data_IF_721063016324
#
_entry.id   IF_721063016324
#
_cell.length_a   1.000
_cell.length_b   1.000
_cell.length_c   1.000
_cell.angle_alpha   90.00
_cell.angle_beta   90.00
_cell.angle_gamma   90.00
#
_symmetry.space_group_name_H-M   'P 1'
#
loop_
_entity.id
_entity.type
_entity.pdbx_description
1 polymer ?
#
# COMPACT_ATOMS: atom_id res chain seq x y z
N UNK A 1 -5.67 -30.72 7.40
CA UNK A 1 -4.09 -30.81 7.15
C UNK A 1 -3.49 -32.10 7.63
N UNK A 2 -3.41 -32.65 6.78
CA UNK A 2 -2.32 -34.36 7.25
C UNK A 2 -0.77 -33.05 7.91
N UNK A 3 -0.10 -34.05 8.85
CA UNK A 3 1.00 -33.31 9.32
C UNK A 3 2.38 -32.88 8.19
N UNK A 4 2.42 -34.12 6.92
CA UNK A 4 2.92 -33.70 5.86
C UNK A 4 3.20 -32.14 5.16
N UNK A 5 1.28 -31.73 5.70
CA UNK A 5 1.45 -30.18 4.63
C UNK A 5 1.42 -29.56 5.12
N UNK A 6 1.01 -29.79 6.91
CA UNK A 6 1.81 -28.19 7.41
C UNK A 6 3.07 -27.89 7.66
N UNK A 7 3.71 -29.32 8.16
CA UNK A 7 5.46 -29.14 7.36
C UNK A 7 5.80 -28.24 7.00
N UNK A 8 5.31 -28.48 5.61
CA UNK A 8 5.48 -27.80 4.01
C UNK A 8 5.08 -26.45 4.10
N UNK A 9 4.03 -26.33 4.69
CA UNK A 9 3.37 -24.88 4.70
C UNK A 9 4.62 -24.09 5.88
N UNK A 10 4.58 -24.39 6.99
CA UNK A 10 5.90 -23.80 7.44
C UNK A 10 7.13 -23.60 7.39
N UNK A 11 7.68 -24.62 6.33
CA UNK A 11 8.71 -24.16 5.69
C UNK A 11 9.23 -23.43 4.96
N UNK A 12 7.79 -23.33 3.88
CA UNK A 12 7.83 -22.37 2.90
C UNK A 12 7.57 -21.04 3.30
N UNK A 13 6.75 -21.07 4.67
CA UNK A 13 6.57 -19.51 4.98
C UNK A 13 8.08 -19.34 5.42
N UNK A 14 8.70 -19.47 6.52
CA UNK A 14 10.08 -19.25 7.01
C UNK A 14 11.15 -19.27 5.94
N UNK A 15 11.31 -19.90 4.58
CA UNK A 15 12.05 -19.56 3.65
C UNK A 15 11.60 -18.69 3.16
N UNK A 16 10.13 -18.02 2.71
CA UNK A 16 9.98 -17.01 1.56
C UNK A 16 10.67 -15.79 2.84
N UNK A 17 9.92 -15.66 4.26
CA UNK A 17 10.67 -14.76 5.38
C UNK A 17 11.61 -14.17 5.44
N UNK A 18 13.13 -15.69 5.27
CA UNK A 18 14.43 -15.28 5.18
C UNK A 18 14.53 -14.51 3.31
N UNK A 19 14.01 -14.96 2.76
CA UNK A 19 14.45 -14.74 0.97
C UNK A 19 14.40 -13.10 1.46
N UNK A 20 13.04 -12.57 1.60
CA UNK A 20 12.33 -10.80 1.89
C UNK A 20 13.61 -10.40 2.62
N UNK A 21 13.97 -10.93 3.76
CA UNK A 21 15.53 -10.22 4.70
C UNK A 21 16.81 -10.13 3.53
N UNK A 22 17.23 -11.11 2.99
CA UNK A 22 17.99 -11.19 2.63
C UNK A 22 18.16 -10.37 1.36
N UNK A 23 17.09 -10.54 0.71
CA UNK A 23 16.86 -9.42 -0.77
C UNK A 23 15.70 -8.38 -0.23
N UNK A 24 16.77 -7.00 0.64
CA UNK A 24 15.63 -5.95 0.21
C UNK A 24 15.52 -5.41 -0.80
N UNK A 25 14.08 -5.14 -1.87
CA UNK A 25 14.04 -4.14 -2.81
C UNK A 25 14.27 -3.08 -2.38
N UNK A 26 15.71 -2.78 -2.94
CA UNK A 26 16.11 -1.38 -2.94
C UNK A 26 15.56 -0.40 -4.35
N UNK A 27 14.53 -0.62 -5.00
CA UNK A 27 14.15 0.30 -5.61
C UNK A 27 12.76 0.51 -5.26
N UNK A 28 12.24 1.93 -4.86
CA UNK A 28 11.14 2.08 -4.85
C UNK A 28 9.88 1.24 -6.02
N UNK A 29 8.98 1.05 -5.58
CA UNK A 29 7.90 0.32 -6.30
C UNK A 29 7.30 1.34 -6.91
N UNK A 30 7.36 0.85 -8.27
CA UNK A 30 6.36 2.00 -9.25
C UNK A 30 5.21 1.99 -8.68
N UNK A 31 4.57 2.92 -8.40
CA UNK A 31 3.58 3.31 -8.86
C UNK A 31 2.23 4.45 -9.38
N UNK A 32 1.49 4.26 -10.09
CA UNK A 32 0.30 4.95 -10.99
C UNK A 32 0.71 6.42 -10.87
N UNK A 33 0.53 7.30 -11.73
CA UNK A 33 0.49 8.64 -11.26
C UNK A 33 -0.31 9.06 -10.29
N UNK A 34 -1.84 8.36 -10.57
CA UNK A 34 -3.06 8.48 -9.83
C UNK A 34 -2.50 7.92 -8.23
N UNK A 35 -2.27 6.80 -7.84
CA UNK A 35 -1.80 6.52 -6.69
C UNK A 35 -0.50 7.19 -6.06
N UNK A 36 0.21 8.30 -6.74
CA UNK A 36 1.53 9.02 -6.12
C UNK A 36 0.26 9.98 -5.49
N UNK A 37 -0.23 10.66 -6.47
CA UNK A 37 -0.91 11.62 -6.20
C UNK A 37 -1.68 11.72 -4.90
N UNK A 38 -2.25 10.21 -4.63
CA UNK A 38 -3.02 10.21 -3.08
C UNK A 38 -2.33 9.33 -2.29
N UNK A 39 -0.86 8.79 -2.38
CA UNK A 39 0.41 9.02 -1.16
C UNK A 39 0.99 10.73 -0.89
N UNK A 40 0.92 11.38 -2.07
CA UNK A 40 1.48 12.61 -1.78
C UNK A 40 0.24 13.40 -1.21
N UNK A 41 -0.87 13.52 -1.68
CA UNK A 41 -1.98 13.91 -0.69
C UNK A 41 -2.20 13.52 1.05
N UNK A 42 -1.33 12.23 1.09
CA UNK A 42 -1.84 11.51 2.65
C UNK A 42 -1.05 11.87 3.15
N UNK A 43 0.43 12.09 2.55
CA UNK A 43 1.48 12.39 3.27
C UNK A 43 1.63 13.83 3.91
N UNK A 44 1.03 14.53 3.32
CA UNK A 44 1.05 15.94 3.83
C UNK A 44 -0.22 15.88 4.43
N UNK A 45 -0.46 16.18 5.65
CA UNK A 45 -1.42 16.47 7.32
C UNK A 45 -1.60 18.07 6.79
N UNK A 46 -1.23 18.80 5.99
CA UNK A 46 -1.36 19.96 5.94
C UNK A 46 -2.04 20.44 4.53
N UNK A 47 -3.29 20.80 4.14
CA UNK A 47 -3.79 21.45 3.81
C UNK A 47 -5.12 21.48 3.35
N UNK A 48 -5.92 21.87 3.72
CA UNK A 48 -7.61 22.18 3.10
C UNK A 48 -8.35 21.17 2.42
N UNK A 49 -9.65 20.54 3.60
CA UNK A 49 -10.86 21.55 3.34
C UNK A 49 -11.77 21.60 2.43
N UNK A 50 -12.24 21.04 2.77
CA UNK A 50 -13.77 21.20 1.74
C UNK A 50 -13.66 22.35 0.84
N UNK A 51 -14.29 22.51 -0.49
CA UNK A 51 -15.16 23.02 -0.72
C UNK A 51 -16.23 22.37 -1.65
N UNK A 52 -17.43 21.85 -0.85
CA UNK A 52 -18.80 22.05 -1.73
C UNK A 52 -18.90 23.02 -2.83
N UNK A 53 -20.07 22.56 -3.96
CA UNK A 53 -19.69 23.70 -4.88
C UNK A 53 -21.59 23.59 -5.63
N UNK A 54 -22.57 23.67 -5.09
CA UNK A 54 -23.96 23.50 -5.11
C UNK A 54 -24.02 24.50 -5.53
N UNK A 55 -24.48 25.13 -7.01
CA UNK A 55 -25.20 26.42 -6.90
C UNK A 55 -26.31 26.90 -7.00
N UNK A 56 -26.84 27.73 -6.24
CA UNK A 56 -28.23 28.45 -5.99
C UNK A 56 -28.51 29.82 -6.08
N UNK A 57 -28.98 30.17 -7.05
CA UNK A 57 -29.64 31.60 -7.71
C UNK A 57 -29.46 32.92 -6.61
N UNK A 58 -29.20 33.74 -6.92
CA UNK A 58 -30.14 35.09 -6.58
C UNK A 58 -29.93 35.97 -7.37
N UNK A 59 -31.03 36.72 -7.91
CA UNK A 59 -31.25 38.12 -8.73
C UNK A 59 -30.66 39.53 -8.27
#
# INVERSE_FOLDING_TARGET
>A
MNRRKKIKSILTKKAKQANLKANPKSKPKYISKAERAKLDAEANPISSSEPETTQEDDL
#
